data_IF_964959758809
#
_entry.id   IF_964959758809
#
_cell.length_a   1.000
_cell.length_b   1.000
_cell.length_c   1.000
_cell.angle_alpha   90.00
_cell.angle_beta   90.00
_cell.angle_gamma   90.00
#
_symmetry.space_group_name_H-M   'P 1'
#
loop_
_entity.id
_entity.type
_entity.pdbx_description
1 polymer ?
#
# COMPACT_ATOMS: atom_id res chain seq x y z
N UNK A 1 -6.12 -14.46 -2.04
CA UNK A 1 -4.91 -14.81 -2.46
C UNK A 1 -4.72 -13.41 -3.16
N UNK A 2 -3.20 -12.63 -3.54
CA UNK A 2 -2.64 -11.50 -3.73
C UNK A 2 -1.78 -11.75 -4.76
N UNK A 3 -2.18 -10.63 -5.30
CA UNK A 3 -0.94 -10.52 -6.95
C UNK A 3 0.09 -9.89 -6.36
N UNK A 4 1.68 -10.28 -6.64
CA UNK A 4 2.60 -8.82 -6.59
C UNK A 4 2.79 -8.72 -7.79
N UNK A 5 2.59 -8.36 -8.63
CA UNK A 5 2.85 -7.52 -10.44
C UNK A 5 3.84 -6.80 -10.62
N UNK A 6 4.36 -7.00 -11.62
CA UNK A 6 5.55 -6.30 -12.23
C UNK A 6 4.49 -5.30 -13.10
N UNK A 7 4.79 -4.18 -12.56
CA UNK A 7 3.62 -2.48 -13.29
C UNK A 7 4.78 -1.66 -14.34
N UNK A 8 4.25 -1.51 -15.75
CA UNK A 8 4.92 -0.58 -16.38
C UNK A 8 4.33 0.75 -15.81
N UNK A 9 4.83 1.57 -15.38
CA UNK A 9 4.39 3.04 -15.19
C UNK A 9 4.60 4.06 -16.18
N UNK A 10 5.72 3.84 -17.02
CA UNK A 10 6.02 5.15 -17.86
C UNK A 10 6.18 6.49 -17.34
N UNK A 11 5.48 7.26 -17.96
CA UNK A 11 5.53 8.87 -17.46
C UNK A 11 4.06 8.91 -16.37
N UNK A 12 3.86 9.07 -15.58
CA UNK A 12 2.62 8.87 -14.15
C UNK A 12 2.48 10.95 -14.34
N UNK A 13 0.81 10.71 -13.97
CA UNK A 13 0.07 11.99 -14.01
C UNK A 13 0.23 11.85 -12.09
N UNK A 14 0.41 12.42 -11.48
CA UNK A 14 0.37 12.69 -9.88
C UNK A 14 -1.10 13.46 -9.27
N UNK A 15 -1.67 12.30 -8.74
CA UNK A 15 -2.97 13.29 -8.14
C UNK A 15 -3.21 12.99 -6.76
N UNK A 16 -4.06 13.77 -6.08
CA UNK A 16 -4.39 13.88 -4.56
C UNK A 16 -5.50 13.00 -3.83
N UNK A 17 -6.62 13.17 -4.90
CA UNK A 17 -7.66 11.91 -4.71
C UNK A 17 -7.68 10.98 -5.42
N UNK A 18 -9.06 9.85 -4.90
CA UNK A 18 -9.33 8.88 -5.66
C UNK A 18 -9.98 8.86 -7.09
N UNK A 19 -9.34 9.56 -8.11
CA UNK A 19 -9.75 9.96 -9.36
C UNK A 19 -9.77 8.70 -10.34
N UNK A 20 -11.01 8.47 -10.73
CA UNK A 20 -11.86 7.62 -11.60
C UNK A 20 -11.73 8.64 -12.97
N UNK A 21 -10.64 7.55 -13.66
CA UNK A 21 -10.48 8.12 -14.95
C UNK A 21 -10.81 7.07 -15.59
N UNK A 22 -11.38 7.16 -17.13
CA UNK A 22 -11.34 5.55 -17.64
C UNK A 22 -10.49 5.54 -18.55
N UNK A 23 -9.62 6.66 -19.13
CA UNK A 23 -8.38 6.40 -19.86
C UNK A 23 -6.90 7.21 -18.74
N UNK A 24 -5.86 7.36 -19.43
CA UNK A 24 -4.51 7.81 -19.22
C UNK A 24 -4.87 9.46 -19.78
N UNK A 25 -4.40 10.28 -18.42
CA UNK A 25 -4.14 11.69 -18.82
C UNK A 25 -3.64 12.07 -20.54
N UNK A 26 -3.66 12.57 -21.12
CA UNK A 26 -2.57 12.73 -22.88
C UNK A 26 -1.23 12.85 -22.29
N UNK A 27 -1.09 12.10 -22.88
CA UNK A 27 0.67 12.05 -22.75
C UNK A 27 1.38 11.53 -21.68
N UNK A 28 -0.07 10.36 -20.84
CA UNK A 28 0.66 10.72 -20.02
C UNK A 28 0.22 8.23 -19.75
N UNK A 29 1.22 7.68 -19.15
CA UNK A 29 0.52 6.22 -19.22
C UNK A 29 -0.25 5.93 -17.90
N UNK A 30 0.04 6.47 -16.82
CA UNK A 30 -0.52 5.66 -15.48
C UNK A 30 -0.86 7.46 -14.68
N UNK A 31 -1.66 7.17 -13.32
CA UNK A 31 -1.71 7.88 -12.33
C UNK A 31 -0.96 7.49 -11.10
N UNK A 32 -0.58 8.19 -11.07
CA UNK A 32 -0.43 8.08 -9.04
C UNK A 32 -0.88 8.84 -8.14
N UNK A 33 -1.51 7.93 -7.54
CA UNK A 33 -2.36 8.95 -6.21
C UNK A 33 -1.42 8.96 -4.83
N UNK A 34 -0.90 10.26 -4.31
CA UNK A 34 -0.41 10.34 -3.87
C UNK A 34 -1.01 10.75 -2.06
N UNK A 35 -0.80 9.96 -1.16
CA UNK A 35 -0.99 10.49 0.41
C UNK A 35 -1.24 11.52 0.27
N UNK A 36 -2.37 12.17 0.73
CA UNK A 36 -2.57 14.00 1.22
C UNK A 36 -3.59 13.84 2.78
N UNK A 37 -3.15 14.63 3.39
CA UNK A 37 -4.10 15.26 4.42
C UNK A 37 -5.76 15.32 4.08
N UNK A 38 -6.58 14.19 4.45
CA UNK A 38 -7.80 14.11 4.24
C UNK A 38 -8.28 13.90 2.61
N UNK A 39 -7.07 12.80 2.18
CA UNK A 39 -7.34 12.07 1.03
C UNK A 39 -7.03 10.99 1.12
N UNK A 40 -6.16 10.45 0.39
CA UNK A 40 -5.66 8.52 0.43
C UNK A 40 -4.40 8.66 1.50
N UNK A 41 -4.56 7.39 2.16
CA UNK A 41 -3.87 6.94 3.64
C UNK A 41 -2.56 6.86 2.80
N UNK A 42 -2.52 5.59 1.43
CA UNK A 42 -1.34 5.08 1.11
C UNK A 42 -1.21 5.32 0.06
N UNK A 43 -0.28 5.37 -1.09
CA UNK A 43 0.01 5.90 -2.47
C UNK A 43 -0.91 4.71 -3.14
N UNK A 44 -1.59 5.11 -4.10
CA UNK A 44 -2.12 3.74 -5.56
C UNK A 44 -1.84 4.45 -6.61
N UNK A 45 -1.37 3.35 -7.33
CA UNK A 45 -1.06 3.24 -8.34
C UNK A 45 -1.84 2.74 -9.81
N UNK A 46 -2.39 3.59 -10.30
CA UNK A 46 -3.06 3.58 -11.68
C UNK A 46 -3.06 3.57 -13.14
N UNK A 47 -3.10 2.17 -14.10
CA UNK A 47 -2.81 1.51 -15.17
C UNK A 47 -3.69 1.65 -15.90
N UNK A 48 -3.83 1.60 -17.72
CA UNK A 48 -5.39 1.81 -18.07
C UNK A 48 -5.11 0.69 -19.38
N UNK A 49 -3.58 -0.15 -19.58
CA UNK A 49 -3.71 -1.02 -20.68
C UNK A 49 -3.83 -2.04 -19.76
N UNK A 50 -3.83 -3.59 -19.89
CA UNK A 50 -3.95 -4.65 -19.11
C UNK A 50 -2.34 -5.24 -19.56
N UNK A 51 -1.95 -4.98 -20.58
CA UNK A 51 -0.38 -5.04 -21.05
C UNK A 51 0.65 -4.63 -20.23
N UNK A 52 0.21 -3.42 -19.77
CA UNK A 52 1.14 -2.86 -18.84
C UNK A 52 1.88 -3.38 -17.61
N UNK A 53 0.67 -4.56 -16.98
CA UNK A 53 0.94 -5.75 -15.87
C UNK A 53 1.31 -6.94 -16.08
N UNK A 54 2.17 -7.15 -15.54
CA UNK A 54 2.20 -8.84 -15.39
C UNK A 54 2.33 -9.96 -14.24
N UNK A 55 1.37 -10.58 -13.92
CA UNK A 55 1.28 -11.05 -12.63
C UNK A 55 2.47 -12.08 -12.59
N UNK A 56 3.06 -11.57 -11.93
CA UNK A 56 4.71 -12.08 -11.46
C UNK A 56 4.45 -13.12 -10.58
N UNK A 57 4.10 -13.13 -9.13
CA UNK A 57 3.52 -14.02 -8.43
C UNK A 57 2.11 -13.93 -7.96
N UNK A 58 1.87 -15.31 -7.41
CA UNK A 58 0.42 -14.99 -6.84
C UNK A 58 0.56 -15.73 -5.14
N UNK A 59 0.41 -15.01 -4.43
CA UNK A 59 0.53 -15.41 -2.97
C UNK A 59 -0.70 -15.16 -2.20
N UNK A 60 -0.68 -16.46 -1.12
CA UNK A 60 -1.62 -17.41 -0.40
C UNK A 60 -1.67 -16.95 0.76
N UNK A 61 -2.25 -16.49 1.66
CA UNK A 61 -2.41 -16.06 2.71
C UNK A 61 -3.38 -16.23 3.69
N UNK A 62 -3.34 -15.49 4.83
CA UNK A 62 -4.60 -15.76 5.70
C UNK A 62 -4.33 -14.86 6.81
N UNK A 63 -4.95 -13.81 6.99
CA UNK A 63 -5.10 -12.50 7.74
C UNK A 63 -5.49 -13.23 9.05
N UNK A 64 -4.05 -12.94 10.24
CA UNK A 64 -4.22 -13.54 11.57
C UNK A 64 -5.15 -12.37 12.56
N UNK A 65 -5.93 -12.80 13.39
CA UNK A 65 -6.35 -12.08 14.15
C UNK A 65 -5.71 -11.94 15.45
N UNK A 66 -6.03 -10.34 15.79
CA UNK A 66 -4.41 -10.04 16.73
C UNK A 66 -5.26 -10.62 18.12
N UNK A 67 -3.69 -11.44 18.50
CA UNK A 67 -3.69 -11.77 19.81
C UNK A 67 -3.71 -10.65 20.82
N UNK A 68 -4.54 -10.87 21.74
CA UNK A 68 -4.86 -9.88 22.92
C UNK A 68 -3.18 -9.63 23.81
N UNK A 69 -2.36 -10.81 23.40
CA UNK A 69 -1.39 -10.63 23.92
C UNK A 69 -0.06 -9.61 22.76
N UNK A 70 -0.52 -9.69 21.92
CA UNK A 70 0.52 -8.27 20.97
C UNK A 70 0.22 -6.79 21.49
N UNK A 71 -0.69 -6.57 22.23
CA UNK A 71 -1.06 -5.19 22.98
C UNK A 71 -0.17 -5.13 24.22
N UNK A 72 0.31 -6.08 24.97
CA UNK A 72 0.63 -5.86 26.35
C UNK A 72 2.52 -5.98 25.60
N UNK A 73 3.15 -6.07 24.14
CA UNK A 73 4.66 -6.03 24.35
C UNK A 73 5.34 -4.95 24.57
N UNK A 74 4.43 -3.85 24.89
CA UNK A 74 4.84 -2.73 24.13
C UNK A 74 4.73 -1.68 25.89
N UNK A 75 5.29 -2.30 26.79
CA UNK A 75 4.77 -1.69 28.28
C UNK A 75 5.01 -2.81 29.60
N UNK A 76 6.40 -3.50 29.37
CA UNK A 76 6.84 -3.95 30.48
C UNK A 76 8.21 -4.19 30.56
N UNK A 77 8.99 -2.91 30.85
CA UNK A 77 10.52 -3.46 31.23
C UNK A 77 11.29 -1.91 32.11
N UNK A 78 10.72 -1.84 33.14
CA UNK A 78 11.20 -1.02 34.03
C UNK A 78 10.29 -1.78 35.36
N UNK A 79 11.04 -2.89 35.66
CA UNK A 79 11.53 -3.11 37.29
C UNK A 79 12.90 -3.32 37.37
N UNK A 80 13.95 -2.10 38.15
CA UNK A 80 14.79 -2.65 38.57
C UNK A 80 14.81 -2.89 40.01
N UNK A 81 14.44 -3.85 40.50
CA UNK A 81 14.73 -3.99 42.06
C UNK A 81 16.13 -3.55 42.22
N UNK A 82 16.38 -2.42 42.46
CA UNK A 82 17.74 -2.08 43.26
C UNK A 82 18.15 -2.74 44.66
N UNK A 83 18.50 -3.45 44.77
CA UNK A 83 19.63 -4.03 46.17
C UNK A 83 20.07 -3.04 46.70
N UNK A 84 19.64 -2.55 47.99
CA UNK A 84 19.94 -2.73 49.57
C UNK A 84 19.66 -2.28 50.74
#
# INVERSE_FOLDING_TARGET
KLLLCRVVLGKPVEQYTAVRIAHAPPGHHSVIGRPSAGGLNYPEYVIYRGEQAYPEYIITFRIKKPSATDSMSSSSSLDMSNNT
#
